data_IF_371332109469
#
_entry.id   IF_371332109469
#
_cell.length_a   1.000
_cell.length_b   1.000
_cell.length_c   1.000
_cell.angle_alpha   90.00
_cell.angle_beta   90.00
_cell.angle_gamma   90.00
#
_symmetry.space_group_name_H-M   'P 1'
#
loop_
_entity.id
_entity.type
_entity.pdbx_description
1 polymer ?
#
# COMPACT_ATOMS: atom_id res chain seq x y z
N UNK A 1 5.32 -9.72 17.92
CA UNK A 1 5.02 -8.37 16.92
C UNK A 1 4.19 -8.61 15.87
N UNK A 2 4.73 -9.27 14.80
CA UNK A 2 4.09 -9.48 13.42
C UNK A 2 3.10 -10.28 13.44
N UNK A 3 2.99 -11.12 14.84
CA UNK A 3 2.15 -11.87 14.73
C UNK A 3 0.69 -11.22 15.10
N UNK A 4 1.02 -10.58 15.90
CA UNK A 4 -0.22 -9.51 16.22
C UNK A 4 -0.71 -8.39 15.70
N UNK A 5 0.14 -7.81 14.84
CA UNK A 5 -0.10 -7.25 13.54
C UNK A 5 -1.14 -8.22 12.30
N UNK A 6 -0.64 -9.43 12.64
CA UNK A 6 -1.43 -9.94 11.03
C UNK A 6 -3.18 -10.19 12.30
N UNK A 7 -2.94 -10.76 13.56
CA UNK A 7 -4.37 -10.92 14.09
C UNK A 7 -5.18 -9.81 13.86
N UNK A 8 -4.76 -8.45 14.19
CA UNK A 8 -5.58 -6.95 13.84
C UNK A 8 -5.87 -6.69 12.15
N UNK A 9 -4.76 -7.10 11.38
CA UNK A 9 -5.93 -7.18 9.85
C UNK A 9 -6.93 -8.28 9.72
N UNK A 10 -6.18 -9.66 10.27
CA UNK A 10 -7.78 -10.48 10.00
C UNK A 10 -9.23 -10.03 10.68
N UNK A 11 -9.07 -8.90 11.44
CA UNK A 11 -10.24 -8.62 12.01
C UNK A 11 -10.81 -7.44 11.25
N UNK A 12 -10.15 -7.36 10.35
CA UNK A 12 -11.33 -6.05 9.45
C UNK A 12 -11.40 -6.56 8.08
N UNK A 13 -10.96 -7.74 8.09
CA UNK A 13 -11.48 -8.36 7.12
C UNK A 13 -13.08 -9.52 7.13
N UNK A 14 -13.63 -9.15 8.25
CA UNK A 14 -14.66 -9.67 8.94
C UNK A 14 -15.89 -8.16 7.83
N UNK A 15 -15.78 -7.20 7.73
CA UNK A 15 -16.41 -6.84 6.41
C UNK A 15 -16.47 -6.67 5.18
N UNK A 16 -16.84 -5.84 4.62
CA UNK A 16 -17.41 -5.43 2.82
C UNK A 16 -15.44 -5.05 2.44
N UNK A 17 -14.74 -5.36 3.10
CA UNK A 17 -13.20 -4.69 2.45
C UNK A 17 -12.51 -5.29 1.59
N UNK A 18 -11.22 -5.25 1.62
CA UNK A 18 -10.53 -6.15 0.12
C UNK A 18 -9.65 -7.16 1.29
N UNK A 19 -9.07 -7.77 0.42
CA UNK A 19 -8.84 -9.41 1.28
C UNK A 19 -7.14 -8.85 1.06
N UNK A 20 -6.26 -8.96 2.06
CA UNK A 20 -4.92 -9.07 2.35
C UNK A 20 -4.39 -10.12 3.28
N UNK A 21 -5.05 -11.85 3.10
CA UNK A 21 -5.02 -12.39 4.21
C UNK A 21 -3.81 -13.48 3.95
N UNK A 22 -3.27 -13.26 2.01
CA UNK A 22 -2.27 -14.22 1.88
C UNK A 22 -1.02 -13.00 1.09
N UNK A 23 -1.12 -12.04 1.25
CA UNK A 23 -0.51 -11.31 0.81
C UNK A 23 1.13 -11.58 0.85
N UNK A 24 2.08 -10.99 0.14
CA UNK A 24 3.94 -11.13 0.07
C UNK A 24 4.03 -10.06 0.26
N UNK A 25 4.61 -9.60 1.01
CA UNK A 25 5.32 -8.41 1.17
C UNK A 25 6.37 -8.50 0.90
N UNK A 26 7.16 -8.03 -0.44
CA UNK A 26 8.97 -8.04 -1.12
C UNK A 26 9.74 -7.02 -0.19
N UNK A 27 10.84 -7.58 0.27
CA UNK A 27 12.23 -7.27 1.07
C UNK A 27 12.55 -6.13 -0.32
N UNK A 28 12.57 -4.90 -0.10
CA UNK A 28 13.41 -4.30 -1.17
C UNK A 28 14.73 -3.48 -0.31
N UNK A 29 16.03 -3.57 -0.82
CA UNK A 29 17.14 -2.31 -0.27
C UNK A 29 16.66 -1.15 -0.01
N UNK A 30 17.35 -0.30 0.86
CA UNK A 30 17.30 1.27 0.59
C UNK A 30 18.03 1.69 1.12
N UNK A 31 18.31 2.97 0.49
CA UNK A 31 19.76 3.99 1.11
C UNK A 31 19.08 5.01 2.27
N UNK A 32 17.78 4.96 1.71
CA UNK A 32 16.97 6.25 2.48
C UNK A 32 16.31 6.04 3.54
N UNK A 33 15.31 4.72 3.40
CA UNK A 33 14.75 4.05 4.39
C UNK A 33 14.87 2.74 5.16
N UNK A 34 15.00 3.01 6.15
CA UNK A 34 14.83 1.46 6.93
C UNK A 34 14.02 0.22 6.54
N UNK A 35 14.24 -0.84 6.56
CA UNK A 35 12.86 -2.10 6.84
C UNK A 35 12.13 -1.74 7.65
N UNK A 36 12.03 -0.82 8.90
CA UNK A 36 10.88 -0.85 9.69
C UNK A 36 9.84 0.28 9.14
N UNK A 37 10.79 1.81 8.67
CA UNK A 37 10.04 2.27 7.46
C UNK A 37 9.27 2.32 6.38
N UNK A 38 9.75 1.41 5.91
CA UNK A 38 9.18 0.36 4.57
C UNK A 38 7.95 -0.43 5.40
N UNK A 39 8.58 -1.22 6.11
CA UNK A 39 7.33 -2.00 6.63
C UNK A 39 6.11 -1.57 7.43
N UNK A 40 5.91 -0.19 7.66
CA UNK A 40 5.25 0.70 8.32
C UNK A 40 4.51 1.10 7.39
N UNK A 41 4.81 1.95 6.32
CA UNK A 41 4.76 2.21 4.68
C UNK A 41 3.54 0.96 4.39
N UNK A 42 4.11 -0.10 3.84
CA UNK A 42 3.45 -1.02 3.87
C UNK A 42 2.11 -1.66 4.48
N UNK A 43 2.35 -1.55 5.60
CA UNK A 43 1.03 -1.79 7.04
C UNK A 43 -0.22 -0.90 6.79
N UNK A 44 0.33 0.48 6.64
CA UNK A 44 -0.61 1.68 6.26
C UNK A 44 -1.37 1.40 4.67
N UNK A 45 -0.91 0.69 3.88
CA UNK A 45 -1.39 0.18 2.54
C UNK A 45 -2.46 -0.75 2.87
N UNK A 46 -1.83 -1.61 3.65
CA UNK A 46 -2.66 -3.12 3.43
C UNK A 46 -3.82 -2.69 4.56
N UNK A 47 -4.04 -1.80 5.47
CA UNK A 47 -4.77 -1.38 6.50
C UNK A 47 -5.97 -0.78 5.75
N UNK A 48 -5.77 0.34 4.40
CA UNK A 48 -6.25 1.09 3.47
C UNK A 48 -7.41 -0.09 3.04
N UNK A 49 -6.38 -0.96 2.23
CA UNK A 49 -7.26 -2.09 1.05
C UNK A 49 -7.95 -3.03 2.11
N UNK A 50 -7.69 -3.45 3.39
CA UNK A 50 -8.79 -4.24 3.78
C UNK A 50 -10.18 -3.86 4.40
N UNK A 51 -10.00 -2.36 4.46
CA UNK A 51 -10.85 -1.63 4.82
C UNK A 51 -11.93 -1.14 3.66
N UNK A 52 -11.27 -0.82 2.31
CA UNK A 52 -12.04 -0.10 1.51
C UNK A 52 -12.08 -1.12 0.33
N UNK A 53 -11.30 -1.62 -0.19
CA UNK A 53 -10.88 -2.18 -1.47
C UNK A 53 -11.95 -3.39 -1.65
N UNK A 54 -13.21 -3.47 -1.43
CA UNK A 54 -14.21 -4.49 -1.66
C UNK A 54 -13.89 -5.32 -2.63
N UNK A 55 -14.05 -6.73 -3.26
CA UNK A 55 -14.14 -6.91 -4.14
C UNK A 55 -12.46 -7.41 -5.16
N UNK A 56 -11.51 -6.79 -4.08
CA UNK A 56 -10.20 -7.03 -4.28
C UNK A 56 -9.36 -7.77 -3.04
N UNK A 57 -8.30 -8.80 -3.78
CA UNK A 57 -7.24 -9.63 -2.78
C UNK A 57 -5.94 -8.68 -3.51
N UNK A 58 -4.96 -8.03 -2.32
CA UNK A 58 -3.97 -7.88 -2.52
C UNK A 58 -3.31 -9.06 -2.39
N UNK A 59 -2.04 -9.41 -3.70
CA UNK A 59 -1.46 -10.78 -3.54
C UNK A 59 -0.09 -10.28 -3.28
N UNK A 60 0.63 -8.91 -3.90
CA UNK A 60 1.68 -8.54 -3.54
C UNK A 60 1.86 -7.08 -3.42
N UNK A 61 2.88 -6.44 -2.52
CA UNK A 61 3.64 -5.54 -2.14
C UNK A 61 4.81 -5.13 -2.01
N UNK A 62 5.64 -4.47 -2.48
CA UNK A 62 6.99 -3.99 -1.92
C UNK A 62 7.13 -2.39 -1.99
N UNK A 63 8.42 -2.37 -1.24
CA UNK A 63 8.80 -0.55 -1.65
C UNK A 63 9.35 -0.58 -3.47
N UNK A 64 8.74 0.18 -3.96
CA UNK A 64 9.09 0.18 -5.80
C UNK A 64 10.89 1.21 -5.54
N UNK A 65 11.62 1.10 -4.67
CA UNK A 65 12.72 1.69 -4.48
C UNK A 65 13.16 3.60 -4.48
N UNK A 66 14.30 3.57 -4.69
CA UNK A 66 15.07 4.92 -4.06
C UNK A 66 14.89 5.62 -5.05
N UNK A 67 14.97 5.38 -6.46
CA UNK A 67 14.81 5.82 -7.56
C UNK A 67 13.34 6.40 -8.01
N UNK A 68 12.56 6.18 -7.77
CA UNK A 68 11.38 5.87 -7.56
C UNK A 68 10.75 7.15 -6.40
N UNK A 69 11.16 7.07 -5.41
CA UNK A 69 10.79 8.17 -4.13
C UNK A 69 11.52 9.67 -5.07
N UNK A 70 13.12 9.77 -5.75
CA UNK A 70 13.81 10.76 -6.51
C UNK A 70 12.67 11.42 -7.64
N UNK A 71 12.28 10.47 -8.24
CA UNK A 71 11.16 10.77 -9.13
C UNK A 71 9.29 11.32 -8.14
N UNK A 72 9.43 11.63 -7.40
CA UNK A 72 8.35 12.22 -6.68
C UNK A 72 8.44 13.30 -5.48
N UNK A 73 9.50 14.08 -5.57
CA UNK A 73 10.19 14.81 -4.79
C UNK A 73 8.54 15.59 -4.48
N UNK A 74 7.85 16.06 -5.83
CA UNK A 74 7.19 17.19 -5.78
C UNK A 74 5.83 17.13 -4.90
N UNK A 75 5.58 15.54 -4.16
CA UNK A 75 4.70 15.32 -3.43
C UNK A 75 4.76 16.07 -2.26
N UNK A 76 6.58 16.03 -2.03
CA UNK A 76 6.92 17.33 -0.57
C UNK A 76 6.11 18.25 -0.48
N UNK A 77 6.51 19.50 -0.86
CA UNK A 77 5.80 20.27 -0.88
C UNK A 77 4.01 20.44 -1.47
N UNK A 78 3.59 19.56 -2.33
CA UNK A 78 1.97 19.18 -2.25
C UNK A 78 1.31 19.02 -1.42
N UNK A 79 1.91 18.42 -0.59
CA UNK A 79 1.53 17.53 0.59
C UNK A 79 1.92 18.65 2.37
N UNK A 80 2.80 19.19 1.70
CA UNK A 80 3.90 20.00 2.95
C UNK A 80 4.15 18.77 4.32
N UNK A 81 4.97 17.77 3.33
CA UNK A 81 5.31 17.02 4.15
C UNK A 81 7.29 16.81 3.65
N UNK A 82 7.82 15.78 4.73
CA UNK A 82 9.09 16.12 4.78
C UNK A 82 9.76 14.45 4.10
N UNK A 83 9.11 13.39 3.61
CA UNK A 83 9.22 11.92 3.24
C UNK A 83 8.23 11.53 2.78
N UNK A 84 8.53 11.04 1.23
CA UNK A 84 7.21 10.42 0.66
C UNK A 84 8.30 9.26 0.39
N UNK A 85 7.52 7.90 -0.16
CA UNK A 85 7.76 6.53 -0.18
C UNK A 85 6.32 6.34 -0.72
N UNK A 86 7.42 5.57 -2.01
CA UNK A 86 6.80 4.75 -2.98
C UNK A 86 6.44 3.60 -3.34
N UNK A 87 5.11 2.65 -3.10
CA UNK A 87 5.16 1.33 -3.19
C UNK A 87 4.51 0.42 -4.08
N UNK A 88 4.78 -0.65 -4.65
CA UNK A 88 4.56 -1.01 -6.06
C UNK A 88 3.60 -2.51 -5.24
N UNK A 89 2.22 -3.02 -6.22
CA UNK A 89 1.87 -3.62 -5.78
C UNK A 89 1.00 -4.52 -6.68
N UNK A 90 0.38 -5.97 -6.63
CA UNK A 90 -0.73 -6.48 -7.58
C UNK A 90 -1.69 -7.02 -6.97
N UNK A 91 -2.80 -6.81 -7.47
CA UNK A 91 -4.00 -7.60 -7.10
C UNK A 91 -4.99 -7.90 -7.89
N UNK A 92 -5.83 -8.58 -7.32
CA UNK A 92 -7.16 -9.70 -8.30
C UNK A 92 -8.21 -8.79 -7.82
N UNK A 93 -8.84 -8.52 -8.95
CA UNK A 93 -10.05 -8.20 -9.29
C UNK A 93 -11.51 -9.27 -9.50
N UNK A 94 -12.17 -9.40 -8.79
CA UNK A 94 -13.54 -10.82 -8.53
C UNK A 94 -14.43 -9.49 -9.92
N UNK A 95 -15.24 -10.88 -9.53
CA UNK A 95 -16.58 -10.62 -11.11
C UNK A 95 -17.42 -8.89 -10.42
N UNK A 96 -17.03 -8.76 -9.43
CA UNK A 96 -17.97 -7.28 -9.12
C UNK A 96 -17.30 -6.30 -9.91
N UNK A 97 -15.88 -6.31 -10.03
CA UNK A 97 -15.11 -4.70 -10.61
C UNK A 97 -14.80 -4.34 -9.01
N UNK A 98 -14.63 -4.38 -8.33
CA UNK A 98 -14.05 -3.43 -7.01
C UNK A 98 -15.63 -2.85 -6.49
N UNK A 99 -15.87 -1.28 -6.80
CA UNK A 99 -16.62 -0.27 -6.73
C UNK A 99 -17.24 -0.31 -7.91
N UNK A 100 -17.25 -1.20 -8.67
CA UNK A 100 -17.63 -0.87 -10.14
C UNK A 100 -17.12 0.21 -11.21
N UNK A 101 -15.48 0.61 -10.92
CA UNK A 101 -14.92 1.01 -11.41
C UNK A 101 -13.54 0.62 -12.41
N UNK A 102 -13.25 -0.68 -11.59
CA UNK A 102 -12.31 -1.49 -11.97
C UNK A 102 -13.01 -2.57 -12.84
N UNK A 103 -11.93 -3.21 -13.57
CA UNK A 103 -12.86 -4.19 -14.50
C UNK A 103 -12.75 -5.44 -14.24
N UNK A 104 -13.50 -6.28 -14.29
CA UNK A 104 -14.22 -7.14 -13.39
C UNK A 104 -12.94 -8.49 -13.95
N UNK A 105 -12.83 -9.37 -12.67
CA UNK A 105 -12.21 -10.76 -13.30
C UNK A 105 -10.58 -10.42 -13.56
N UNK A 106 -10.05 -9.61 -13.32
CA UNK A 106 -8.91 -9.01 -13.77
C UNK A 106 -7.88 -8.94 -12.65
N UNK A 107 -6.66 -8.85 -13.43
CA UNK A 107 -5.41 -8.82 -12.08
C UNK A 107 -4.43 -7.70 -13.03
N UNK A 108 -4.43 -6.39 -11.17
CA UNK A 108 -3.67 -5.00 -11.97
C UNK A 108 -2.32 -5.22 -11.35
N UNK A 109 -1.42 -5.07 -12.21
CA UNK A 109 0.16 -5.10 -12.00
C UNK A 109 1.20 -3.76 -11.74
N UNK A 110 1.49 -3.51 -10.91
CA UNK A 110 1.81 -2.38 -11.06
C UNK A 110 1.32 -1.06 -10.62
N UNK A 111 0.45 -1.78 -9.61
CA UNK A 111 -0.29 -0.53 -9.03
C UNK A 111 0.78 0.50 -8.07
N UNK A 112 0.79 1.63 -8.34
CA UNK A 112 1.40 2.57 -7.20
C UNK A 112 0.46 2.93 -6.24
N UNK A 113 1.05 2.89 -5.19
CA UNK A 113 0.32 3.71 -4.35
C UNK A 113 1.81 4.74 -3.48
N UNK A 114 1.05 5.64 -3.10
CA UNK A 114 2.09 7.16 -2.66
C UNK A 114 1.93 7.20 -1.51
N UNK A 115 2.58 7.46 -0.25
CA UNK A 115 2.68 7.74 0.90
C UNK A 115 3.52 8.86 1.09
N UNK A 116 3.32 9.66 2.49
CA UNK A 116 3.66 11.26 2.79
C UNK A 116 4.04 10.94 4.03
N UNK A 117 4.57 11.57 4.89
CA UNK A 117 4.73 11.77 6.30
C UNK A 117 5.75 13.09 6.77
N UNK A 118 4.68 13.88 7.58
CA UNK A 118 5.36 15.12 8.31
C UNK A 118 6.33 14.86 8.67
N UNK A 119 7.68 15.73 9.17
CA UNK A 119 8.63 15.31 9.98
C UNK A 119 8.11 14.82 11.49
N UNK A 120 8.63 13.35 12.04
CA UNK A 120 8.90 12.60 12.87
C UNK A 120 7.16 12.03 12.88
N UNK A 121 6.63 12.34 11.68
CA UNK A 121 5.16 11.43 11.90
C UNK A 121 5.03 10.29 11.10
N UNK A 122 3.56 9.87 10.95
CA UNK A 122 3.45 8.33 10.20
C UNK A 122 2.74 8.74 9.31
N UNK A 123 3.12 7.63 8.44
CA UNK A 123 3.06 7.75 6.80
C UNK A 123 1.05 7.41 6.83
N UNK A 124 0.95 8.30 5.67
CA UNK A 124 -0.61 9.18 5.41
C UNK A 124 -0.72 8.42 3.86
N UNK A 125 -1.31 8.11 3.16
CA UNK A 125 -1.96 7.40 2.01
C UNK A 125 -2.12 8.33 1.17
N UNK A 126 -1.84 9.07 0.51
CA UNK A 126 -1.93 10.11 -0.26
C UNK A 126 -2.53 10.00 -2.27
N UNK A 127 -2.24 8.93 -2.30
CA UNK A 127 -2.68 9.14 -3.58
C UNK A 127 -2.25 7.57 -4.47
N UNK A 128 -2.77 6.91 -4.97
CA UNK A 128 -2.57 5.45 -5.67
C UNK A 128 -3.21 5.43 -7.25
N UNK A 129 -2.14 4.56 -8.15
CA UNK A 129 -3.07 4.31 -9.29
C UNK A 129 -1.67 3.60 -10.38
N UNK A 130 -1.99 3.59 -11.55
CA UNK A 130 -0.90 3.26 -12.68
C UNK A 130 0.25 4.60 -12.70
#
# INVERSE_FOLDING_TARGET
MKSLLALILSLFMLGSGGNVKNVVIHEVSSDIYSQEEISAAAQTVLSEFARSWSGCTLTEIGYAGDEAVGRHQDYLSRYNASDVIVLLSTFNVDGSGGDGSLEPNSTCKNWIWMLVRPGGGSWQLVDQGY
#
